data_IF_800463257205
#
_entry.id   IF_800463257205
#
_cell.length_a   1.000
_cell.length_b   1.000
_cell.length_c   1.000
_cell.angle_alpha   90.00
_cell.angle_beta   90.00
_cell.angle_gamma   90.00
#
_symmetry.space_group_name_H-M   'P 1'
#
loop_
_entity.id
_entity.type
_entity.pdbx_description
1 polymer ?
#
# COMPACT_ATOMS: atom_id res chain seq x y z
N UNK A 1 14.48 -3.53 14.89
CA UNK A 1 15.07 -1.87 14.71
C UNK A 1 13.73 -1.52 14.08
N UNK A 2 12.99 -0.33 14.74
CA UNK A 2 11.73 -0.01 14.55
C UNK A 2 11.91 1.40 13.11
N UNK A 3 11.33 0.58 11.99
CA UNK A 3 11.67 2.14 11.14
C UNK A 3 10.59 2.87 11.03
N UNK A 4 10.54 4.27 10.11
CA UNK A 4 9.36 5.07 10.15
C UNK A 4 8.66 4.67 10.57
N UNK A 5 7.13 5.39 11.02
CA UNK A 5 5.85 4.61 10.68
C UNK A 5 5.58 4.47 8.95
N UNK A 6 4.60 3.40 8.54
CA UNK A 6 4.60 3.72 7.52
C UNK A 6 3.60 4.60 6.51
N UNK A 7 2.69 5.29 7.28
CA UNK A 7 1.88 6.52 6.71
C UNK A 7 2.87 7.52 6.72
N UNK A 8 3.93 7.87 7.40
CA UNK A 8 5.12 8.92 7.27
C UNK A 8 5.95 8.63 6.02
N UNK A 9 6.50 7.25 5.46
CA UNK A 9 7.18 6.50 4.59
C UNK A 9 6.26 7.05 3.40
N UNK A 10 5.39 6.99 3.28
CA UNK A 10 3.97 7.38 2.12
C UNK A 10 4.06 8.41 2.33
N UNK A 11 4.00 9.48 2.91
CA UNK A 11 3.51 10.91 2.94
C UNK A 11 5.23 11.63 2.71
N UNK A 12 6.49 11.36 3.10
CA UNK A 12 7.56 11.45 2.64
C UNK A 12 7.89 11.06 1.46
N UNK A 13 7.20 9.63 0.87
CA UNK A 13 7.97 9.48 -0.67
C UNK A 13 6.78 10.10 -1.78
N UNK A 14 5.93 10.25 -1.07
CA UNK A 14 4.46 10.45 -2.33
C UNK A 14 3.67 12.19 -2.40
N UNK A 15 4.16 12.26 -1.21
CA UNK A 15 3.43 13.41 -0.34
C UNK A 15 1.87 13.29 -0.26
N UNK A 16 1.60 12.11 -0.41
CA UNK A 16 0.06 11.68 0.06
C UNK A 16 0.00 10.93 1.60
N UNK A 17 -1.14 11.66 2.18
CA UNK A 17 -1.41 11.02 3.31
C UNK A 17 -2.51 10.26 3.03
N UNK A 18 -1.87 9.22 4.03
CA UNK A 18 -3.02 7.92 3.74
C UNK A 18 -4.02 7.90 4.13
N UNK A 19 -4.23 8.76 5.51
CA UNK A 19 -5.63 9.13 6.68
C UNK A 19 -6.38 9.70 6.22
N UNK A 20 -6.37 10.14 4.60
CA UNK A 20 -7.17 10.79 3.85
C UNK A 20 -8.25 9.93 2.99
N UNK A 21 -7.95 8.66 3.33
CA UNK A 21 -8.70 7.53 3.21
C UNK A 21 -10.37 7.66 3.26
N UNK A 22 -11.13 7.66 3.08
CA UNK A 22 -12.27 7.57 3.23
C UNK A 22 -13.33 6.49 3.61
N UNK A 23 -12.60 5.24 3.35
CA UNK A 23 -13.34 3.97 3.72
C UNK A 23 -14.33 3.67 2.79
N UNK A 24 -14.72 4.53 1.21
CA UNK A 24 -15.63 4.62 0.06
C UNK A 24 -15.72 3.54 -0.45
N UNK A 25 -15.08 2.32 0.07
CA UNK A 25 -15.17 0.30 -0.45
C UNK A 25 -14.82 0.65 -2.03
N UNK A 26 -14.41 1.31 -2.82
CA UNK A 26 -13.86 1.56 -3.91
C UNK A 26 -12.93 0.93 -4.17
N UNK A 27 -12.12 0.46 -3.77
CA UNK A 27 -10.96 -0.44 -3.23
C UNK A 27 -11.24 -1.84 -2.53
N UNK A 28 -12.16 -1.83 -2.12
CA UNK A 28 -12.50 -2.99 -1.53
C UNK A 28 -12.75 -4.96 -2.18
N UNK A 29 -12.99 -4.74 -3.72
CA UNK A 29 -13.28 -5.68 -4.46
C UNK A 29 -11.65 -6.25 -5.06
N UNK A 30 -11.15 -7.62 -5.25
CA UNK A 30 -10.38 -7.89 -5.38
C UNK A 30 -10.04 -7.48 -6.84
N UNK A 31 -9.11 -7.27 -7.22
CA UNK A 31 -8.77 -6.63 -8.62
C UNK A 31 -7.89 -7.74 -9.50
N UNK A 32 -7.43 -8.45 -8.65
CA UNK A 32 -6.79 -9.71 -9.04
C UNK A 32 -6.75 -10.75 -8.23
N UNK A 33 -6.32 -12.21 -8.82
CA UNK A 33 -6.80 -13.32 -7.66
C UNK A 33 -5.29 -13.64 -7.03
N UNK A 34 -4.06 -12.69 -7.89
CA UNK A 34 -2.74 -12.87 -6.89
C UNK A 34 -3.06 -11.79 -5.09
N UNK A 35 -4.36 -11.62 -5.52
CA UNK A 35 -4.46 -10.66 -3.60
C UNK A 35 -5.37 -11.61 -2.90
N UNK A 36 -3.78 -11.40 -1.50
CA UNK A 36 -4.07 -12.05 -0.47
C UNK A 36 -5.37 -11.18 0.46
N UNK A 37 -4.78 -9.50 0.48
CA UNK A 37 -5.52 -8.71 1.09
C UNK A 37 -6.27 -7.89 -0.16
N UNK A 38 -7.38 -7.05 0.20
CA UNK A 38 -7.86 -5.94 -0.62
C UNK A 38 -6.79 -4.66 -0.92
N UNK A 39 -6.89 -3.98 -1.72
CA UNK A 39 -6.69 -2.77 -1.56
C UNK A 39 -6.96 -1.36 -0.73
N UNK A 40 -7.81 -1.77 0.14
CA UNK A 40 -8.65 -0.93 1.23
C UNK A 40 -7.72 -1.60 2.15
N UNK A 41 -8.00 -2.51 2.63
CA UNK A 41 -7.01 -3.75 3.82
C UNK A 41 -5.90 -3.30 4.23
N UNK A 42 -5.32 -3.10 2.54
CA UNK A 42 -4.00 -2.83 2.71
C UNK A 42 -3.52 -0.76 3.01
N UNK A 43 -4.39 -0.50 2.55
CA UNK A 43 -4.59 1.11 3.06
C UNK A 43 -4.77 1.08 4.51
N UNK A 44 -6.03 0.57 5.05
CA UNK A 44 -6.20 0.28 6.37
C UNK A 44 -4.71 0.24 7.66
N UNK A 45 -4.33 -0.96 7.16
CA UNK A 45 -2.83 -1.35 7.85
C UNK A 45 -1.92 -0.53 7.55
N UNK A 46 -1.29 -0.24 6.58
CA UNK A 46 -0.78 1.54 6.50
C UNK A 46 -1.18 2.33 7.59
N UNK A 47 -2.67 2.76 7.64
CA UNK A 47 -3.14 3.70 8.58
C UNK A 47 -2.64 3.54 9.86
N UNK A 48 -2.97 1.76 9.96
CA UNK A 48 -2.58 1.58 11.53
C UNK A 48 -1.10 1.46 12.11
N UNK A 49 -0.11 1.38 10.82
CA UNK A 49 1.07 1.16 11.19
C UNK A 49 1.24 -0.07 11.12
N UNK A 50 0.41 -1.16 10.82
CA UNK A 50 0.75 -2.59 10.89
C UNK A 50 1.92 -3.20 9.49
N UNK A 51 3.01 -3.38 10.22
CA UNK A 51 4.30 -4.05 8.99
C UNK A 51 4.31 -5.18 8.47
N UNK A 52 3.07 -6.02 8.49
CA UNK A 52 2.25 -7.02 8.10
C UNK A 52 2.48 -7.29 6.45
N UNK A 53 1.98 -5.86 6.15
CA UNK A 53 1.62 -5.10 4.85
C UNK A 53 2.52 -5.30 4.32
N UNK A 54 3.73 -4.95 4.77
CA UNK A 54 5.16 -5.34 3.83
C UNK A 54 5.70 -6.45 3.17
N UNK A 55 4.92 -7.46 3.81
CA UNK A 55 5.14 -8.69 3.25
C UNK A 55 4.27 -9.37 2.90
N UNK A 56 2.97 -8.59 2.45
CA UNK A 56 1.80 -9.16 1.55
C UNK A 56 1.76 -9.42 0.32
N UNK A 57 1.15 -10.66 -0.44
CA UNK A 57 1.30 -11.02 -1.33
C UNK A 57 0.71 -9.64 -2.62
N UNK A 58 -0.32 -9.09 -2.13
CA UNK A 58 -0.97 -8.15 -2.81
C UNK A 58 -0.15 -6.64 -2.99
N UNK A 59 1.12 -6.54 -2.10
CA UNK A 59 1.59 -5.99 -2.54
C UNK A 59 2.86 -5.70 -3.66
N UNK A 60 3.38 -7.35 -3.37
CA UNK A 60 3.98 -7.57 -4.00
C UNK A 60 3.58 -7.70 -5.52
N UNK A 61 2.54 -8.05 -6.18
CA UNK A 61 1.53 -8.38 -7.19
C UNK A 61 2.26 -7.15 -8.59
N UNK A 62 2.89 -7.71 -9.22
CA UNK A 62 3.00 -6.12 -10.57
C UNK A 62 1.71 -6.12 -11.42
N UNK A 63 0.93 -7.31 -11.24
CA UNK A 63 -0.70 -7.14 -11.75
C UNK A 63 -1.86 -5.95 -10.65
N UNK A 64 -1.67 -6.46 -9.43
CA UNK A 64 -2.04 -5.41 -8.52
C UNK A 64 -1.88 -3.70 -8.94
N UNK A 65 -0.46 -3.62 -8.91
CA UNK A 65 0.43 -2.54 -9.15
C UNK A 65 -0.03 -1.77 -10.47
N UNK A 66 -0.43 -2.10 -11.66
CA UNK A 66 -0.82 -1.71 -12.92
C UNK A 66 -2.30 -1.48 -12.63
N UNK A 67 -3.22 -2.28 -12.41
CA UNK A 67 -4.34 -2.54 -12.01
C UNK A 67 -5.22 -0.73 -11.08
N UNK A 68 -4.16 -0.40 -10.31
CA UNK A 68 -4.21 -0.04 -8.84
C UNK A 68 -4.50 1.62 -9.17
N UNK A 69 -4.16 1.86 -10.52
CA UNK A 69 -3.95 3.40 -10.98
C UNK A 69 -4.72 4.24 -10.44
N UNK A 70 -6.39 3.72 -10.94
CA UNK A 70 -7.19 4.52 -11.04
C UNK A 70 -8.54 3.83 -10.20
N UNK A 71 -8.45 3.68 -9.36
CA UNK A 71 -9.41 2.66 -8.27
C UNK A 71 -9.86 3.53 -7.01
N UNK A 72 -8.84 4.12 -6.37
CA UNK A 72 -9.11 5.66 -5.76
C UNK A 72 -10.35 6.55 -6.28
N UNK A 73 -11.35 6.58 -5.69
CA UNK A 73 -12.03 7.91 -6.04
C UNK A 73 -11.87 9.28 -5.28
N UNK A 74 -11.27 9.11 -4.38
CA UNK A 74 -10.05 10.24 -3.20
C UNK A 74 -8.82 11.13 -3.52
N UNK A 75 -8.98 10.26 -5.19
CA UNK A 75 -7.66 10.72 -5.39
C UNK A 75 -6.28 10.49 -4.88
N UNK A 76 -6.20 9.34 -4.08
CA UNK A 76 -4.69 9.00 -3.93
C UNK A 76 -4.40 8.13 -5.05
N UNK A 77 -2.85 8.17 -5.53
CA UNK A 77 -2.46 6.75 -6.29
C UNK A 77 -2.09 6.05 -5.41
N UNK A 78 -2.32 5.43 -5.53
CA UNK A 78 -2.73 3.56 -4.92
C UNK A 78 -1.30 3.05 -5.41
N UNK A 79 -0.99 3.34 -6.79
CA UNK A 79 0.49 2.99 -7.63
C UNK A 79 1.78 3.38 -7.02
N UNK A 80 1.46 5.10 -6.73
CA UNK A 80 2.92 5.48 -6.02
C UNK A 80 2.75 4.93 -4.31
N UNK A 81 1.96 5.09 -3.60
CA UNK A 81 1.61 4.09 -2.38
C UNK A 81 2.54 2.69 -1.94
N UNK A 82 1.72 1.50 -2.89
CA UNK A 82 2.62 0.81 -3.66
C UNK A 82 4.05 0.49 -3.70
N UNK A 83 4.40 1.50 -4.42
CA UNK A 83 5.66 1.93 -4.83
C UNK A 83 6.77 1.93 -3.48
N UNK A 84 6.40 3.12 -2.98
CA UNK A 84 6.99 3.54 -1.73
C UNK A 84 6.73 2.27 -0.91
N UNK A 85 5.60 1.52 -0.38
CA UNK A 85 6.12 0.61 0.36
C UNK A 85 6.84 -0.31 0.07
N UNK A 86 7.06 -1.16 -1.11
CA UNK A 86 8.18 -2.10 -2.24
C UNK A 86 9.41 -1.31 -1.45
N UNK A 87 9.85 -0.11 -1.81
CA UNK A 87 11.07 0.93 -1.14
C UNK A 87 11.60 0.64 -0.26
N UNK A 88 9.97 0.42 0.81
CA UNK A 88 10.44 0.50 3.03
C UNK A 88 10.81 -0.73 2.57
N UNK A 89 9.93 -1.52 2.45
CA UNK A 89 10.38 -3.51 2.69
C UNK A 89 11.25 -3.59 1.79
N UNK A 90 12.27 -3.46 0.81
CA UNK A 90 13.67 -3.29 0.78
C UNK A 90 14.57 -3.07 1.79
N UNK A 91 14.81 -1.37 2.06
CA UNK A 91 15.27 -0.84 3.08
C UNK A 91 15.36 -1.30 4.77
N UNK A 92 14.13 -2.10 4.61
CA UNK A 92 14.14 -2.50 6.47
C UNK A 92 14.43 -4.25 6.02
N UNK A 93 15.33 -4.73 4.54
CA UNK A 93 15.42 -5.70 4.29
C UNK A 93 14.65 -6.99 4.69
N UNK A 94 13.30 -6.86 4.37
CA UNK A 94 12.39 -7.87 4.26
C UNK A 94 12.03 -8.87 3.32
N UNK A 95 13.31 -8.01 2.13
CA UNK A 95 12.58 -9.15 1.58
C UNK A 95 14.32 -8.70 0.63
N UNK A 96 13.96 -9.92 0.00
CA UNK A 96 15.42 -10.43 -0.61
C UNK A 96 15.32 -10.87 -1.83
N UNK A 97 15.57 -10.15 -2.51
CA UNK A 97 15.84 -10.77 -4.33
C UNK A 97 14.78 -11.26 -4.95
#
# INVERSE_FOLDING_TARGET
MAGAPLRLVVLTATGQDVRKCSHCEFCSAKIDPEQDISLETLLQMVVMNDEEVLATRTLWSDKVLESAQHVCASNLSLEAILLALRNEARRRGLVSG
#
